data_IF_933450550871
#
_entry.id   IF_933450550871
#
_cell.length_a   1.000
_cell.length_b   1.000
_cell.length_c   1.000
_cell.angle_alpha   90.00
_cell.angle_beta   90.00
_cell.angle_gamma   90.00
#
_symmetry.space_group_name_H-M   'P 1'
#
loop_
_entity.id
_entity.type
_entity.pdbx_description
1 polymer ?
#
# COMPACT_ATOMS: atom_id res chain seq x y z
N UNK A 1 4.94 -3.85 -20.55
CA UNK A 1 4.15 -4.35 -19.47
C UNK A 1 3.76 -5.06 -19.04
N UNK A 2 4.89 -5.75 -18.37
CA UNK A 2 4.81 -6.86 -17.24
C UNK A 2 4.44 -6.56 -16.29
N UNK A 3 3.38 -7.23 -15.41
CA UNK A 3 2.57 -7.21 -14.34
C UNK A 3 3.75 -8.52 -13.20
N UNK A 4 4.21 -7.39 -12.33
CA UNK A 4 4.65 -7.95 -11.12
C UNK A 4 3.92 -8.35 -10.07
N UNK A 5 3.27 -9.04 -9.31
CA UNK A 5 2.68 -9.27 -7.91
C UNK A 5 3.71 -9.29 -7.01
N UNK A 6 3.23 -8.83 -5.85
CA UNK A 6 4.01 -8.30 -4.39
C UNK A 6 2.93 -8.79 -3.58
N UNK A 7 2.56 -10.28 -2.69
CA UNK A 7 1.27 -10.07 -2.15
C UNK A 7 2.26 -9.67 -0.26
N UNK A 8 1.82 -9.15 0.04
CA UNK A 8 1.74 -8.57 1.42
C UNK A 8 1.30 -8.69 2.33
N UNK A 9 1.49 -9.52 3.45
CA UNK A 9 0.69 -10.06 4.50
C UNK A 9 0.46 -8.95 6.04
N UNK A 10 -0.63 -8.87 6.33
CA UNK A 10 -0.84 -8.53 7.93
C UNK A 10 -1.02 -9.47 8.72
N UNK A 11 -0.15 -9.51 9.79
CA UNK A 11 0.21 -10.60 10.96
C UNK A 11 -1.18 -10.65 11.46
N UNK A 12 -1.77 -9.93 11.13
CA UNK A 12 -3.53 -10.77 11.63
C UNK A 12 -4.15 -12.11 10.94
N UNK A 13 -3.30 -12.89 10.27
CA UNK A 13 -3.91 -14.08 9.22
C UNK A 13 -2.99 -15.50 9.98
N UNK A 14 -4.03 -16.19 10.33
CA UNK A 14 -3.97 -17.50 11.26
C UNK A 14 -3.17 -17.82 10.38
N UNK A 15 -1.92 -18.89 11.26
CA UNK A 15 -1.34 -20.07 10.73
C UNK A 15 -1.63 -20.91 9.31
N UNK A 16 -3.77 -21.75 10.22
CA UNK A 16 -4.69 -21.75 8.50
C UNK A 16 -3.90 -20.82 7.02
N UNK A 17 -4.37 -19.80 7.49
CA UNK A 17 -4.29 -19.24 6.25
C UNK A 17 -2.74 -18.65 5.69
N UNK A 18 -1.92 -19.01 6.34
CA UNK A 18 -0.44 -18.89 6.18
C UNK A 18 -0.38 -20.47 5.65
N UNK A 19 -0.99 -21.70 5.58
CA UNK A 19 -0.93 -22.92 4.86
C UNK A 19 -1.65 -23.20 3.53
N UNK A 20 -2.83 -22.14 3.31
CA UNK A 20 -3.79 -22.39 2.40
C UNK A 20 -2.34 -21.64 1.26
N UNK A 21 -1.90 -20.48 1.45
CA UNK A 21 -0.79 -19.65 0.50
C UNK A 21 0.07 -20.61 0.37
N UNK A 22 0.53 -21.37 1.03
CA UNK A 22 1.64 -22.33 0.91
C UNK A 22 1.44 -23.49 -0.51
N UNK A 23 0.09 -23.26 -0.56
CA UNK A 23 -0.55 -24.95 -1.42
C UNK A 23 -0.54 -23.66 -3.50
N UNK A 24 -0.50 -22.34 -2.75
CA UNK A 24 -0.64 -21.05 -4.17
C UNK A 24 0.65 -21.83 -4.88
N UNK A 25 0.28 -21.86 -6.75
CA UNK A 25 2.12 -21.59 -7.14
C UNK A 25 2.31 -20.26 -7.15
N UNK A 26 2.51 -19.75 -6.11
CA UNK A 26 3.40 -18.55 -6.15
C UNK A 26 5.09 -18.79 -7.11
N UNK A 27 5.03 -19.04 -8.09
CA UNK A 27 6.22 -18.57 -9.10
C UNK A 27 6.94 -17.87 -9.45
N UNK A 28 7.79 -17.38 -8.69
CA UNK A 28 8.66 -16.44 -9.17
C UNK A 28 8.86 -16.20 -11.05
N UNK A 29 9.09 -17.89 -11.57
CA UNK A 29 8.52 -17.58 -12.86
C UNK A 29 7.63 -16.53 -13.74
N UNK A 30 6.56 -16.58 -13.13
CA UNK A 30 5.40 -16.36 -13.08
C UNK A 30 5.06 -14.70 -12.90
N UNK A 31 6.18 -14.05 -12.27
CA UNK A 31 6.20 -12.59 -11.77
C UNK A 31 5.31 -12.97 -10.62
N UNK A 32 5.31 -13.81 -9.92
CA UNK A 32 4.52 -13.54 -8.42
C UNK A 32 5.45 -13.89 -7.02
N UNK A 33 5.58 -12.75 -6.44
CA UNK A 33 5.87 -12.55 -5.26
C UNK A 33 5.56 -12.94 -4.14
N UNK A 34 5.73 -13.28 -2.92
CA UNK A 34 5.05 -13.19 -1.54
C UNK A 34 6.13 -12.85 -0.62
N UNK A 35 5.75 -11.94 -0.34
CA UNK A 35 6.56 -11.56 1.14
C UNK A 35 6.25 -12.31 2.30
N UNK A 36 6.80 -13.36 2.93
CA UNK A 36 6.72 -14.13 3.93
C UNK A 36 7.01 -13.79 5.10
N UNK A 37 7.49 -12.46 5.58
CA UNK A 37 7.43 -11.71 6.63
C UNK A 37 6.44 -10.62 6.82
N UNK A 38 5.10 -11.05 7.63
CA UNK A 38 4.01 -10.22 7.56
C UNK A 38 4.34 -9.02 8.13
N UNK A 39 3.91 -7.67 7.81
CA UNK A 39 4.01 -6.52 8.47
C UNK A 39 2.75 -6.44 9.73
N UNK A 40 3.08 -5.73 10.06
CA UNK A 40 1.84 -5.10 11.28
C UNK A 40 1.42 -4.02 10.30
N UNK A 41 -0.24 -3.84 10.81
CA UNK A 41 -0.84 -3.11 9.80
C UNK A 41 -2.03 -2.22 10.87
N UNK A 42 -1.81 -1.31 10.87
CA UNK A 42 -3.00 -0.68 11.42
C UNK A 42 -3.51 0.66 10.96
N UNK A 43 -5.38 0.32 10.50
CA UNK A 43 -5.97 0.95 9.50
C UNK A 43 -5.59 2.50 9.35
N UNK A 44 -5.46 2.93 10.97
CA UNK A 44 -5.42 4.25 10.70
C UNK A 44 -4.02 5.15 10.63
N UNK A 45 -2.92 3.87 10.56
CA UNK A 45 -1.68 4.15 10.93
C UNK A 45 -0.96 4.66 9.89
N UNK A 46 0.36 5.24 9.86
CA UNK A 46 1.65 5.21 9.41
C UNK A 46 1.97 3.55 8.38
N UNK A 47 2.11 2.46 9.36
CA UNK A 47 2.31 1.35 9.14
C UNK A 47 1.38 0.99 7.39
N UNK A 48 0.28 1.58 7.36
CA UNK A 48 -0.90 1.17 6.23
C UNK A 48 0.04 2.08 4.43
N UNK A 49 1.13 2.92 4.92
CA UNK A 49 1.61 3.72 3.99
C UNK A 49 3.16 2.75 3.65
N UNK A 50 3.78 2.24 4.88
CA UNK A 50 4.83 1.87 5.18
C UNK A 50 4.83 -0.19 4.94
N UNK A 51 3.71 -0.34 4.68
CA UNK A 51 3.74 -1.47 3.82
C UNK A 51 3.51 -1.62 2.35
N UNK A 52 2.98 -0.42 1.76
CA UNK A 52 3.04 -0.42 0.05
C UNK A 52 4.45 0.23 0.09
N UNK A 53 4.85 0.99 0.59
CA UNK A 53 6.97 1.46 0.22
C UNK A 53 7.15 0.38 0.80
N UNK A 54 7.57 -0.53 1.39
CA UNK A 54 8.26 -1.97 1.32
C UNK A 54 7.84 -2.70 -0.06
N UNK A 55 6.78 -2.69 -0.26
CA UNK A 55 6.15 -4.07 -1.93
C UNK A 55 6.98 -3.28 -2.65
N UNK A 56 6.94 -1.58 -2.74
CA UNK A 56 8.22 -1.11 -4.02
C UNK A 56 9.21 -1.00 -3.56
N UNK A 57 9.99 -1.16 -2.45
CA UNK A 57 11.06 -1.39 -2.86
C UNK A 57 11.44 -2.73 -2.91
N UNK A 58 10.73 -3.72 -2.20
CA UNK A 58 10.95 -5.52 -3.06
C UNK A 58 10.82 -5.42 -4.39
N UNK A 59 9.63 -4.75 -4.99
CA UNK A 59 9.64 -4.59 -6.34
C UNK A 59 10.62 -4.29 -7.43
N UNK A 60 11.22 -2.86 -6.90
CA UNK A 60 12.55 -2.06 -7.40
C UNK A 60 13.71 -3.18 -7.07
N UNK A 61 14.13 -3.60 -6.10
CA UNK A 61 15.02 -4.61 -6.27
C UNK A 61 15.22 -5.65 -6.60
N UNK A 62 13.69 -6.78 -7.13
CA UNK A 62 13.73 -7.64 -8.15
C UNK A 62 13.76 -7.66 -9.61
N UNK A 63 13.15 -6.44 -9.63
CA UNK A 63 13.10 -5.96 -11.06
C UNK A 63 12.60 -5.11 -11.35
N UNK A 64 13.42 -3.94 -12.88
CA UNK A 64 12.90 -2.71 -13.01
C UNK A 64 12.00 -2.79 -14.19
N UNK A 65 11.69 -4.09 -14.71
CA UNK A 65 11.19 -4.26 -15.79
C UNK A 65 9.70 -4.19 -15.55
N UNK A 66 9.27 -3.08 -15.19
CA UNK A 66 7.49 -2.96 -15.29
C UNK A 66 7.77 -1.73 -15.24
N UNK A 67 6.29 -0.98 -15.73
CA UNK A 67 6.24 0.14 -15.89
C UNK A 67 5.28 1.16 -14.96
N UNK A 68 4.32 0.57 -14.39
CA UNK A 68 3.45 1.02 -13.18
C UNK A 68 3.42 0.32 -11.79
N UNK A 69 3.04 0.51 -10.88
CA UNK A 69 2.87 0.39 -9.50
C UNK A 69 0.91 0.23 -9.50
N UNK A 70 0.38 -1.10 -8.95
CA UNK A 70 -0.78 -0.84 -8.89
C UNK A 70 -1.08 -1.61 -7.48
N UNK A 71 -1.48 -0.86 -6.47
CA UNK A 71 -1.68 -1.32 -5.24
C UNK A 71 -3.02 -1.54 -4.77
N UNK A 72 -3.05 -3.22 -4.59
CA UNK A 72 -4.36 -3.76 -4.59
C UNK A 72 -4.61 -4.88 -3.15
N UNK A 73 -5.95 -4.60 -2.47
CA UNK A 73 -6.42 -5.24 -1.21
C UNK A 73 -7.03 -6.45 -1.87
N UNK A 74 -7.34 -7.37 -0.68
CA UNK A 74 -8.20 -8.88 -0.86
C UNK A 74 -9.52 -8.36 -0.96
N UNK A 75 -9.97 -6.94 -1.11
CA UNK A 75 -11.33 -6.69 -1.65
C UNK A 75 -11.89 -5.85 -2.53
N UNK A 76 -10.28 -5.74 -3.14
CA UNK A 76 -10.65 -5.48 -4.70
C UNK A 76 -10.88 -6.58 -5.64
N UNK A 77 -11.62 -5.41 -7.06
CA UNK A 77 -11.99 -6.70 -8.18
C UNK A 77 -11.65 -6.17 -9.62
N UNK A 78 -11.20 -7.02 -10.46
CA UNK A 78 -11.15 -6.06 -12.06
C UNK A 78 -12.33 -6.05 -12.41
N UNK A 79 -12.70 -5.20 -13.07
CA UNK A 79 -13.74 -4.51 -13.77
C UNK A 79 -13.49 -4.92 -15.61
N UNK A 80 -12.58 -4.52 -15.63
CA UNK A 80 -11.48 -4.87 -16.97
C UNK A 80 -11.55 -6.56 -16.75
N UNK A 81 -10.91 -6.43 -18.26
CA UNK A 81 -10.03 -7.84 -18.38
C UNK A 81 -8.63 -7.24 -18.58
N UNK A 82 -7.74 -8.44 -18.73
CA UNK A 82 -6.32 -7.83 -18.11
C UNK A 82 -5.99 -7.17 -19.87
N UNK A 83 -6.41 -8.01 -21.08
CA UNK A 83 -6.27 -7.32 -22.30
C UNK A 83 -6.70 -5.85 -22.43
N UNK A 84 -7.96 -5.80 -21.93
CA UNK A 84 -8.37 -4.37 -22.34
C UNK A 84 -7.40 -3.29 -21.61
N UNK A 85 -7.14 -4.04 -20.22
CA UNK A 85 -6.41 -2.81 -19.35
C UNK A 85 -4.89 -2.55 -20.15
N UNK A 86 -4.02 -3.36 -20.68
CA UNK A 86 -2.94 -3.69 -21.43
C UNK A 86 -3.16 -2.65 -22.67
N UNK A 87 -3.89 -3.20 -23.45
CA UNK A 87 -4.25 -2.28 -24.33
C UNK A 87 -4.19 -0.68 -24.43
N UNK A 88 -5.90 0.09 -23.48
CA UNK A 88 -5.75 1.07 -23.10
C UNK A 88 -4.24 1.28 -22.56
N UNK A 89 -3.55 0.75 -21.45
CA UNK A 89 -1.93 1.30 -20.97
C UNK A 89 -1.40 1.42 -22.37
N UNK A 90 -1.34 0.90 -23.16
CA UNK A 90 -0.33 0.49 -24.17
C UNK A 90 0.02 2.17 -25.37
N UNK A 91 -1.36 2.90 -25.08
CA UNK A 91 -1.50 4.50 -25.96
C UNK A 91 -0.86 5.77 -24.84
N UNK A 92 -0.97 5.07 -23.66
CA UNK A 92 -0.85 6.09 -22.51
C UNK A 92 0.95 6.68 -22.52
N UNK A 93 1.05 7.68 -22.06
CA UNK A 93 2.95 7.99 -21.81
C UNK A 93 3.26 7.52 -20.03
N UNK A 94 4.36 6.37 -20.19
CA UNK A 94 4.65 5.92 -19.46
C UNK A 94 5.02 6.25 -17.82
N UNK A 95 5.00 7.53 -18.37
CA UNK A 95 5.88 8.75 -17.28
C UNK A 95 4.49 9.47 -16.46
N UNK A 96 3.43 8.77 -16.39
CA UNK A 96 2.31 9.49 -15.81
C UNK A 96 1.72 8.64 -14.91
N UNK A 97 1.48 9.18 -13.72
CA UNK A 97 0.74 8.72 -12.31
C UNK A 97 -1.05 9.08 -12.63
N UNK A 98 -1.50 7.92 -12.00
CA UNK A 98 -2.41 8.29 -11.84
C UNK A 98 -3.39 8.00 -10.08
N UNK A 99 -3.45 9.19 -10.02
CA UNK A 99 -3.78 9.28 -8.43
C UNK A 99 -4.75 10.35 -7.98
N UNK A 100 -5.83 9.79 -7.37
CA UNK A 100 -7.25 10.75 -7.18
C UNK A 100 -6.59 11.66 -5.76
N UNK A 101 -6.93 12.95 -6.22
CA UNK A 101 -6.71 13.59 -5.23
C UNK A 101 -7.49 15.08 -5.12
N UNK A 102 -7.62 16.06 -4.27
CA UNK A 102 -7.98 17.22 -4.33
C UNK A 102 -7.01 17.84 -3.17
N UNK A 103 -7.24 19.70 -3.09
CA UNK A 103 -6.46 20.12 -2.13
C UNK A 103 -7.40 20.78 -1.18
N UNK A 104 -8.93 20.31 -1.57
CA UNK A 104 -9.68 20.77 -0.28
C UNK A 104 -10.04 19.75 0.91
N UNK A 105 -9.03 19.94 2.09
CA UNK A 105 -8.86 19.33 3.31
C UNK A 105 -10.25 19.14 4.03
N UNK A 106 -11.17 20.00 4.35
CA UNK A 106 -12.23 20.12 4.88
C UNK A 106 -11.85 19.79 6.44
N UNK A 107 -12.47 19.16 7.13
CA UNK A 107 -12.59 18.59 8.37
C UNK A 107 -11.28 17.41 8.65
N UNK A 108 -10.93 16.66 7.65
CA UNK A 108 -9.37 15.97 7.53
C UNK A 108 -8.13 16.75 7.92
N UNK A 109 -8.35 18.31 7.69
CA UNK A 109 -7.27 19.37 8.03
C UNK A 109 -7.30 19.45 9.69
N UNK A 110 -8.20 19.73 10.42
CA UNK A 110 -8.30 19.21 12.09
C UNK A 110 -8.53 18.23 12.59
N UNK A 111 -8.66 16.97 11.75
CA UNK A 111 -8.71 15.59 11.85
C UNK A 111 -7.80 14.64 11.91
N UNK A 112 -7.11 15.18 10.40
CA UNK A 112 -5.90 14.42 10.14
C UNK A 112 -4.26 15.27 10.11
N UNK A 113 -4.25 15.77 9.56
CA UNK A 113 -3.46 16.65 9.14
C UNK A 113 -2.44 17.60 10.64
N UNK A 114 -3.36 17.63 11.17
CA UNK A 114 -2.89 18.57 12.44
C UNK A 114 -2.34 17.98 13.88
N UNK A 115 -3.09 16.73 13.90
CA UNK A 115 -2.74 16.08 15.02
C UNK A 115 -1.70 15.02 14.80
N UNK A 116 -0.61 14.71 15.93
CA UNK A 116 -0.10 13.78 16.40
C UNK A 116 -0.36 12.33 16.62
N UNK A 117 0.54 11.58 15.64
CA UNK A 117 -0.24 9.92 16.18
C UNK A 117 1.33 9.23 16.46
N UNK A 118 0.97 8.45 17.32
CA UNK A 118 1.72 7.15 17.57
C UNK A 118 1.31 5.65 16.97
N UNK A 119 1.96 5.31 16.10
CA UNK A 119 1.86 3.69 15.65
C UNK A 119 2.25 2.77 16.30
N UNK A 120 2.09 1.61 17.22
CA UNK A 120 2.15 0.41 18.25
C UNK A 120 2.88 -0.14 16.92
N UNK A 121 2.51 -0.01 15.65
CA UNK A 121 2.46 -1.15 14.54
C UNK A 121 4.11 -1.10 13.83
N UNK A 122 5.16 -0.09 14.40
CA UNK A 122 6.09 0.36 14.34
C UNK A 122 7.05 -0.45 15.37
N UNK A 123 6.44 -0.58 16.45
CA UNK A 123 7.92 -0.74 17.40
C UNK A 123 7.55 -2.44 18.57
N UNK A 124 5.99 -2.54 18.14
CA UNK A 124 5.28 -3.18 18.77
C UNK A 124 4.66 -4.49 18.20
N UNK A 125 4.61 -5.82 18.57
CA UNK A 125 4.49 -7.03 18.05
C UNK A 125 3.08 -7.45 18.66
N UNK A 126 2.55 -6.84 19.02
CA UNK A 126 0.84 -6.41 19.86
C UNK A 126 0.46 -5.46 19.11
N UNK A 127 -0.78 -6.13 18.68
CA UNK A 127 -1.76 -4.99 17.51
C UNK A 127 -2.67 -4.39 18.65
N UNK A 128 -2.33 -2.90 18.81
CA UNK A 128 -3.09 -1.94 19.17
C UNK A 128 -3.48 -1.11 18.35
N UNK A 129 -4.53 -0.08 19.01
CA UNK A 129 -4.73 0.99 18.39
C UNK A 129 -3.83 2.25 18.49
N UNK A 130 -3.96 3.13 17.28
CA UNK A 130 -3.08 4.12 17.29
C UNK A 130 -3.31 5.19 18.11
N UNK A 131 -2.57 5.63 19.52
CA UNK A 131 -2.46 6.84 19.94
C UNK A 131 -2.16 8.09 19.26
N UNK A 132 -2.99 8.83 19.77
CA UNK A 132 -2.99 10.11 19.55
C UNK A 132 -2.30 10.64 20.72
N UNK A 133 -0.89 11.77 20.42
CA UNK A 133 -0.41 12.56 21.12
C UNK A 133 -0.96 14.26 21.70
N UNK A 134 -0.40 14.76 22.17
CA UNK A 134 -0.62 16.03 22.53
C UNK A 134 0.45 16.05 22.98
N UNK A 135 0.68 17.72 22.77
CA UNK A 135 -0.22 19.00 21.72
C UNK A 135 0.06 18.17 20.68
N UNK A 136 -0.98 18.96 19.61
CA UNK A 136 -0.85 19.14 18.39
C UNK A 136 -0.70 19.73 17.80
N UNK A 137 0.10 19.55 16.71
CA UNK A 137 0.88 20.34 15.57
C UNK A 137 0.09 21.46 14.75
N UNK A 138 0.69 22.71 14.40
CA UNK A 138 0.16 23.59 13.18
C UNK A 138 -0.06 23.01 11.73
N UNK A 139 -0.65 23.72 11.00
CA UNK A 139 -0.20 22.69 9.60
C UNK A 139 1.06 23.20 8.75
N UNK A 140 1.52 22.23 8.15
CA UNK A 140 2.92 22.33 7.51
C UNK A 140 2.91 23.34 6.32
N UNK A 141 3.89 24.09 6.53
CA UNK A 141 3.91 25.09 5.92
C UNK A 141 4.78 24.82 4.33
N UNK A 142 5.61 23.77 4.44
CA UNK A 142 6.53 23.64 3.10
C UNK A 142 6.32 23.27 2.02
N UNK A 143 4.86 22.93 1.79
CA UNK A 143 4.17 21.54 1.05
C UNK A 143 3.16 21.89 1.15
N UNK A 144 1.98 21.77 -0.13
CA UNK A 144 0.68 21.89 -0.60
C UNK A 144 0.11 20.14 0.23
N UNK A 145 -0.93 20.40 0.80
CA UNK A 145 -1.69 18.57 1.28
C UNK A 145 -2.78 18.43 0.19
N UNK A 146 -2.60 17.52 0.00
CA UNK A 146 -3.37 17.06 -0.94
C UNK A 146 -4.25 15.38 0.23
N UNK A 147 -5.53 15.30 -0.64
CA UNK A 147 -5.99 14.13 0.26
C UNK A 147 -6.72 13.76 -1.05
N UNK A 148 -7.07 12.49 -0.74
CA UNK A 148 -7.83 11.27 -1.77
C UNK A 148 -8.35 10.33 -0.06
#
# INVERSE_FOLDING_TARGET
>A
MLFIWTLNLQQRKDWSFLRALKNIPFSPKLGMFMITKANMVTYRGPTMVANTLHACAILLKRSKDWDWFINLSASDYPLITQDDLLDTFSTINRNLNFIEHTSQLGWKEDKRAMPLIIDPGLYSTAKTDIYWATPRRGLPTAFKLFTG
#
